data_IF_530501878392
#
_entry.id   IF_530501878392
#
_cell.length_a   1.000
_cell.length_b   1.000
_cell.length_c   1.000
_cell.angle_alpha   90.00
_cell.angle_beta   90.00
_cell.angle_gamma   90.00
#
_symmetry.space_group_name_H-M   'P 1'
#
loop_
_entity.id
_entity.type
_entity.pdbx_description
1 polymer ?
#
# COMPACT_ATOMS: atom_id res chain seq x y z
N UNK A 1 -53.40 1.65 -18.33
CA UNK A 1 -52.65 2.55 -17.91
C UNK A 1 -52.59 2.74 -16.45
N UNK A 2 -51.73 2.06 -15.58
CA UNK A 2 -51.53 3.02 -13.98
C UNK A 2 -50.32 2.78 -13.86
N UNK A 3 -49.30 3.77 -13.25
CA UNK A 3 -47.68 3.82 -12.96
C UNK A 3 -47.43 3.08 -11.70
N UNK A 4 -46.10 3.09 -11.81
CA UNK A 4 -45.36 2.05 -10.39
C UNK A 4 -44.28 3.29 -10.00
N UNK A 5 -45.01 3.64 -8.96
CA UNK A 5 -43.93 4.38 -7.78
C UNK A 5 -42.66 3.68 -7.39
N UNK A 6 -41.81 4.04 -7.26
CA UNK A 6 -40.37 3.81 -6.72
C UNK A 6 -40.44 3.90 -5.41
N UNK A 7 -40.11 3.31 -4.42
CA UNK A 7 -39.74 3.78 -2.82
C UNK A 7 -38.57 3.15 -2.69
N UNK A 8 -37.53 4.42 -2.23
CA UNK A 8 -36.12 4.20 -1.75
C UNK A 8 -36.46 4.57 -0.62
N UNK A 9 -35.64 3.20 -0.06
CA UNK A 9 -35.77 3.27 1.46
C UNK A 9 -34.39 3.84 1.65
N UNK A 10 -34.32 4.94 2.36
CA UNK A 10 -32.81 4.94 2.93
C UNK A 10 -31.96 4.89 3.70
N UNK A 11 -31.01 4.70 3.76
CA UNK A 11 -29.84 3.94 4.76
C UNK A 11 -29.69 5.20 6.44
N UNK A 12 -29.82 4.61 7.52
CA UNK A 12 -30.13 5.73 8.34
C UNK A 12 -28.13 6.31 8.81
N UNK A 13 -28.13 7.22 8.68
CA UNK A 13 -26.71 7.68 9.32
C UNK A 13 -26.91 7.60 10.60
N UNK A 14 -26.00 7.62 11.34
CA UNK A 14 -25.71 7.87 13.09
C UNK A 14 -25.20 8.66 13.20
N UNK A 15 -25.62 10.29 13.44
CA UNK A 15 -23.99 11.03 14.07
C UNK A 15 -23.57 11.45 15.47
N UNK A 16 -22.58 11.58 15.84
CA UNK A 16 -22.19 11.76 17.07
C UNK A 16 -21.36 12.89 17.09
N UNK A 17 -21.45 14.27 17.59
CA UNK A 17 -20.86 15.53 17.93
C UNK A 17 -20.25 15.97 19.44
N UNK A 18 -19.16 16.78 19.28
CA UNK A 18 -19.26 17.94 19.95
C UNK A 18 -18.97 19.35 19.20
N UNK A 19 -19.70 20.06 19.97
CA UNK A 19 -19.20 21.57 20.32
C UNK A 19 -18.40 21.58 21.42
N UNK A 20 -17.47 22.89 21.40
CA UNK A 20 -17.20 23.75 20.86
C UNK A 20 -16.10 24.29 21.52
N UNK A 21 -15.06 25.69 20.82
CA UNK A 21 -15.79 26.90 20.30
C UNK A 21 -14.56 27.56 19.51
N UNK A 22 -14.48 29.01 19.09
CA UNK A 22 -15.07 30.13 19.11
C UNK A 22 -15.08 31.03 18.57
N UNK A 23 -15.38 32.74 18.32
CA UNK A 23 -15.45 33.68 17.53
C UNK A 23 -14.45 33.79 17.92
N UNK A 24 -13.99 35.34 17.29
CA UNK A 24 -14.37 36.18 15.80
C UNK A 24 -13.60 37.37 15.46
N UNK A 25 -13.45 37.83 14.20
CA UNK A 25 -13.39 38.90 13.68
C UNK A 25 -11.86 39.87 13.49
N UNK A 26 -11.69 40.22 12.94
CA UNK A 26 -11.03 41.28 12.64
C UNK A 26 -10.78 42.72 13.10
N UNK A 27 -9.42 43.17 13.40
CA UNK A 27 -9.17 44.71 13.31
C UNK A 27 -7.26 44.68 13.23
N UNK A 28 -7.24 45.72 12.59
CA UNK A 28 -5.44 46.03 11.95
C UNK A 28 -5.17 47.45 13.34
N UNK A 29 -3.85 46.96 13.98
CA UNK A 29 -3.85 48.71 14.72
C UNK A 29 -1.97 48.13 15.15
N UNK A 30 -1.39 49.36 14.79
CA UNK A 30 0.04 48.94 14.42
C UNK A 30 0.96 49.26 15.62
N UNK A 31 1.80 48.27 16.59
CA UNK A 31 2.71 48.36 17.18
C UNK A 31 3.88 47.47 16.90
N UNK A 32 4.86 48.11 16.78
CA UNK A 32 6.23 47.83 16.53
C UNK A 32 6.92 46.88 17.40
N UNK A 33 6.88 45.52 18.04
CA UNK A 33 8.08 45.02 18.52
C UNK A 33 9.00 44.03 17.44
N UNK A 34 10.00 43.87 18.10
CA UNK A 34 11.39 43.44 17.52
C UNK A 34 11.49 42.00 17.40
N UNK A 35 10.11 41.21 16.89
CA UNK A 35 10.54 39.87 15.99
C UNK A 35 11.86 39.55 15.67
N UNK A 36 12.57 38.85 16.09
CA UNK A 36 13.95 37.98 15.03
C UNK A 36 13.01 36.82 14.08
N UNK A 37 13.04 37.34 13.11
CA UNK A 37 13.02 36.50 11.28
C UNK A 37 13.93 35.45 11.35
N UNK A 38 13.54 34.11 12.33
CA UNK A 38 13.70 32.81 12.38
C UNK A 38 13.70 32.10 10.74
N UNK A 39 14.61 33.00 9.51
CA UNK A 39 14.62 32.07 8.09
C UNK A 39 14.37 30.89 8.03
N UNK A 40 13.08 30.40 8.18
CA UNK A 40 13.26 29.03 7.68
C UNK A 40 13.59 29.01 6.03
N UNK A 41 14.67 27.91 5.65
CA UNK A 41 15.65 27.49 4.59
C UNK A 41 14.48 26.48 3.99
N UNK A 42 14.04 27.03 3.03
CA UNK A 42 13.24 26.28 1.89
C UNK A 42 14.13 25.03 1.43
N UNK A 43 14.12 23.84 1.52
CA UNK A 43 15.24 22.97 0.92
C UNK A 43 15.54 23.66 -0.44
N UNK A 44 17.09 24.04 -0.61
CA UNK A 44 17.23 24.50 -1.88
C UNK A 44 17.27 23.28 -3.03
N UNK A 45 16.35 23.55 -4.17
CA UNK A 45 15.98 22.44 -4.81
C UNK A 45 17.49 22.28 -5.85
N UNK A 46 17.85 20.63 -5.40
CA UNK A 46 18.51 20.69 -6.07
C UNK A 46 19.30 20.60 -7.75
N UNK A 47 19.70 21.82 -7.84
CA UNK A 47 19.77 22.66 -9.43
C UNK A 47 20.28 21.05 -10.55
N UNK A 48 19.47 21.40 -11.59
CA UNK A 48 19.72 20.08 -12.79
C UNK A 48 20.94 20.47 -13.08
N UNK A 49 21.79 18.74 -12.95
CA UNK A 49 23.25 18.86 -13.42
C UNK A 49 23.28 17.97 -14.87
N UNK A 50 23.74 18.82 -15.87
CA UNK A 50 23.82 18.39 -17.34
C UNK A 50 24.56 16.87 -17.67
N UNK A 51 23.43 15.94 -18.25
CA UNK A 51 24.17 14.84 -17.93
C UNK A 51 24.64 14.09 -19.43
N UNK A 52 25.95 14.11 -18.88
CA UNK A 52 26.94 13.22 -20.16
C UNK A 52 26.52 12.08 -20.70
N UNK A 53 26.19 12.05 -21.99
CA UNK A 53 26.02 10.83 -22.93
C UNK A 53 26.55 9.40 -22.55
N UNK A 54 27.72 8.98 -22.40
CA UNK A 54 28.23 8.03 -22.05
C UNK A 54 27.82 7.52 -20.35
N UNK A 55 28.07 8.66 -19.23
CA UNK A 55 27.38 8.78 -17.94
C UNK A 55 26.07 8.66 -18.10
N UNK A 56 24.70 8.89 -19.10
CA UNK A 56 23.63 8.25 -18.81
C UNK A 56 23.60 6.84 -19.38
N UNK A 57 24.13 6.39 -20.68
CA UNK A 57 24.06 5.23 -20.98
C UNK A 57 24.85 4.12 -20.05
N UNK A 58 26.00 4.33 -19.36
CA UNK A 58 25.73 3.32 -18.11
C UNK A 58 25.05 3.35 -16.98
N UNK A 59 24.26 4.93 -16.12
CA UNK A 59 23.70 4.55 -15.87
C UNK A 59 22.72 4.05 -15.93
N UNK A 60 21.79 3.89 -16.65
CA UNK A 60 20.64 2.92 -17.71
C UNK A 60 21.15 1.82 -17.77
N UNK A 61 22.15 1.47 -18.18
CA UNK A 61 22.69 0.01 -18.18
C UNK A 61 22.49 -0.92 -16.75
N UNK A 62 23.51 0.14 -16.01
CA UNK A 62 22.76 -0.64 -14.52
C UNK A 62 21.47 -0.26 -13.86
N UNK A 63 20.60 0.27 -14.19
CA UNK A 63 19.23 0.13 -13.57
C UNK A 63 18.51 -0.78 -14.19
N UNK A 64 18.63 -1.16 -15.39
CA UNK A 64 18.38 -2.21 -16.18
C UNK A 64 19.19 -3.82 -16.14
N UNK A 65 20.03 -3.69 -15.09
CA UNK A 65 20.90 -4.87 -14.87
C UNK A 65 20.19 -6.12 -13.31
N UNK A 66 19.78 -7.41 -13.83
CA UNK A 66 19.05 -8.28 -13.38
C UNK A 66 20.20 -8.49 -12.57
N UNK A 67 19.99 -8.42 -11.45
CA UNK A 67 20.48 -8.78 -10.00
C UNK A 67 20.30 -10.26 -9.22
N UNK A 68 20.38 -10.40 -7.99
CA UNK A 68 19.98 -11.52 -7.29
C UNK A 68 18.58 -11.31 -6.58
N UNK A 69 18.34 -10.03 -6.63
CA UNK A 69 17.00 -9.84 -5.86
C UNK A 69 16.08 -9.75 -7.11
N UNK A 70 16.52 -9.68 -8.38
CA UNK A 70 15.41 -10.16 -8.88
C UNK A 70 15.32 -11.74 -9.36
N UNK A 71 16.47 -12.44 -9.11
CA UNK A 71 16.36 -13.85 -8.95
C UNK A 71 15.67 -14.51 -7.52
N UNK A 72 15.90 -14.06 -6.98
CA UNK A 72 14.78 -14.24 -5.58
C UNK A 72 13.32 -13.92 -5.57
N UNK A 73 13.22 -12.47 -6.10
CA UNK A 73 11.69 -12.37 -6.34
C UNK A 73 11.13 -13.38 -7.10
N UNK A 74 11.92 -13.48 -8.21
CA UNK A 74 11.37 -14.53 -9.32
C UNK A 74 10.91 -15.98 -8.62
N UNK A 75 11.40 -16.65 -7.16
CA UNK A 75 11.35 -17.99 -6.71
C UNK A 75 9.34 -17.83 -6.58
N UNK A 76 8.62 -17.11 -6.42
CA UNK A 76 7.78 -16.84 -6.01
C UNK A 76 6.57 -17.14 -7.13
N UNK A 77 7.26 -16.65 -8.46
CA UNK A 77 6.83 -17.37 -10.04
C UNK A 77 6.00 -19.14 -9.84
N UNK A 78 4.55 -18.74 -10.47
CA UNK A 78 3.96 -19.89 -10.10
C UNK A 78 2.40 -20.21 -9.45
N UNK A 79 1.45 -21.11 -9.43
CA UNK A 79 0.30 -20.90 -9.18
C UNK A 79 0.28 -21.39 -7.20
N UNK A 80 -0.67 -20.56 -6.66
CA UNK A 80 -0.77 -20.62 -5.36
C UNK A 80 -2.01 -20.28 -5.07
N UNK A 81 -2.78 -21.45 -3.55
CA UNK A 81 -3.67 -21.67 -2.85
C UNK A 81 -3.23 -20.13 -1.99
N UNK A 82 -4.55 -19.32 -1.67
CA UNK A 82 -4.06 -18.42 -0.72
C UNK A 82 -5.21 -18.76 0.66
N UNK A 83 -4.59 -18.75 1.63
CA UNK A 83 -5.83 -18.85 3.14
C UNK A 83 -5.32 -17.41 3.74
N UNK A 84 -6.58 -16.74 3.50
CA UNK A 84 -6.33 -15.02 4.31
C UNK A 84 -7.24 -15.38 5.24
N UNK A 85 -6.71 -14.61 6.82
CA UNK A 85 -7.14 -14.53 7.81
C UNK A 85 -7.40 -12.73 7.67
N UNK A 86 -8.22 -11.99 8.41
CA UNK A 86 -8.28 -10.64 8.32
C UNK A 86 -9.09 -10.00 9.82
N UNK A 87 -9.07 -9.09 10.31
CA UNK A 87 -9.39 -8.62 11.54
C UNK A 87 -10.17 -7.02 11.25
N UNK A 88 -11.33 -6.70 11.30
CA UNK A 88 -11.93 -5.62 11.51
C UNK A 88 -11.81 -4.09 12.27
N UNK A 89 -10.38 -4.60 13.28
CA UNK A 89 -9.89 -3.77 14.62
C UNK A 89 -9.68 -4.79 15.36
N UNK A 90 -8.56 -4.35 16.38
CA UNK A 90 -7.91 -4.70 17.47
C UNK A 90 -8.44 -5.76 18.74
N UNK A 91 -10.10 -5.82 18.99
CA UNK A 91 -11.21 -6.22 19.82
C UNK A 91 -12.25 -7.16 18.99
N UNK A 92 -11.78 -7.21 17.51
CA UNK A 92 -12.67 -8.21 16.55
C UNK A 92 -12.20 -9.35 16.09
N UNK A 93 -13.53 -10.54 16.26
CA UNK A 93 -13.31 -11.50 15.78
C UNK A 93 -12.90 -11.75 14.39
N UNK A 94 -11.68 -12.87 14.18
CA UNK A 94 -11.04 -13.14 12.93
C UNK A 94 -11.66 -13.49 11.82
N UNK A 95 -12.15 -12.62 10.65
CA UNK A 95 -12.70 -13.30 9.30
C UNK A 95 -11.57 -14.12 8.43
N UNK A 96 -12.02 -14.97 7.65
CA UNK A 96 -11.22 -15.69 6.75
C UNK A 96 -11.93 -15.82 5.36
N UNK A 97 -11.21 -15.75 4.23
CA UNK A 97 -11.40 -15.86 2.59
C UNK A 97 -10.57 -16.94 2.28
N UNK A 98 -10.11 -17.63 1.00
CA UNK A 98 -9.66 -18.53 0.17
C UNK A 98 -9.35 -18.00 -0.83
N UNK A 99 -8.25 -17.82 -1.72
CA UNK A 99 -8.11 -17.74 -3.20
C UNK A 99 -7.25 -18.58 -4.34
N UNK A 100 -7.06 -17.97 -5.18
CA UNK A 100 -5.75 -18.00 -5.78
C UNK A 100 -5.12 -17.01 -6.32
N UNK A 101 -3.98 -17.26 -6.43
CA UNK A 101 -2.69 -16.31 -7.22
C UNK A 101 -2.56 -17.01 -7.80
N UNK A 102 -2.07 -16.05 -8.92
CA UNK A 102 -0.87 -16.63 -10.14
C UNK A 102 0.11 -15.37 -10.27
N UNK A 103 0.98 -15.87 -10.08
CA UNK A 103 2.72 -15.00 -10.35
C UNK A 103 3.56 -15.24 -11.56
N UNK A 104 3.98 -14.46 -12.16
CA UNK A 104 4.89 -14.55 -12.96
C UNK A 104 6.20 -13.48 -13.50
N UNK A 105 6.87 -13.90 -13.47
CA UNK A 105 8.00 -12.75 -14.23
C UNK A 105 6.93 -11.70 -15.47
N UNK A 106 7.23 -10.74 -16.18
CA UNK A 106 7.23 -10.07 -17.15
C UNK A 106 8.41 -8.95 -17.04
N UNK A 107 7.90 -8.08 -18.62
CA UNK A 107 9.18 -7.49 -19.29
C UNK A 107 10.80 -8.31 -18.52
N UNK A 108 10.81 -9.38 -19.75
CA UNK A 108 12.15 -10.00 -19.61
C UNK A 108 12.84 -10.43 -18.25
N UNK A 109 12.54 -10.45 -17.06
CA UNK A 109 12.19 -10.69 -15.21
C UNK A 109 12.68 -9.39 -14.34
N UNK A 110 12.61 -8.30 -15.12
CA UNK A 110 12.84 -6.58 -14.38
C UNK A 110 11.37 -7.14 -12.96
N UNK A 111 10.27 -7.05 -13.86
CA UNK A 111 9.20 -7.54 -12.47
C UNK A 111 8.33 -8.57 -12.41
N UNK A 112 8.13 -9.23 -11.64
CA UNK A 112 6.75 -9.60 -11.38
C UNK A 112 5.38 -8.97 -11.61
N UNK A 113 4.31 -9.78 -11.93
CA UNK A 113 2.94 -9.40 -11.88
C UNK A 113 2.15 -10.76 -11.24
N UNK A 114 1.66 -10.69 -10.17
CA UNK A 114 0.65 -11.58 -9.43
C UNK A 114 -0.99 -10.86 -10.31
N UNK A 115 -1.83 -11.83 -10.54
CA UNK A 115 -3.23 -11.95 -10.47
C UNK A 115 -3.69 -13.12 -9.34
N UNK A 116 -4.75 -12.10 -8.63
CA UNK A 116 -5.13 -12.80 -7.57
C UNK A 116 -6.71 -12.44 -7.61
N UNK A 117 -7.66 -13.90 -7.17
CA UNK A 117 -9.04 -14.19 -7.27
C UNK A 117 -9.48 -15.01 -6.33
N UNK A 118 -10.61 -14.55 -5.93
CA UNK A 118 -11.45 -15.30 -4.65
C UNK A 118 -12.70 -14.57 -4.45
N UNK A 119 -13.03 -14.88 -3.05
CA UNK A 119 -14.79 -14.58 -2.25
C UNK A 119 -14.18 -13.50 -1.40
N UNK A 120 -14.91 -12.33 -1.46
CA UNK A 120 -15.20 -11.65 -0.44
C UNK A 120 -16.94 -11.29 -0.30
N UNK A 121 -16.89 -11.57 1.42
CA UNK A 121 -18.21 -11.33 1.83
C UNK A 121 -19.24 -11.64 0.64
N UNK A 122 -19.30 -12.74 -0.12
CA UNK A 122 -20.59 -13.54 -1.31
C UNK A 122 -19.91 -12.76 -2.79
N UNK A 123 -18.73 -12.17 -2.78
CA UNK A 123 -18.84 -11.49 -3.88
C UNK A 123 -17.17 -11.60 -4.41
N UNK A 124 -17.58 -11.87 -5.86
CA UNK A 124 -15.35 -12.23 -6.51
C UNK A 124 -14.76 -10.80 -6.55
N UNK A 125 -13.94 -11.29 -5.46
CA UNK A 125 -12.91 -10.05 -5.45
C UNK A 125 -11.77 -11.13 -6.32
N UNK A 126 -10.72 -9.53 -7.09
CA UNK A 126 -10.02 -9.64 -8.29
C UNK A 126 -8.76 -8.46 -7.73
N UNK A 127 -7.62 -9.23 -8.09
CA UNK A 127 -6.35 -7.98 -8.03
C UNK A 127 -5.73 -8.47 -8.48
N UNK A 128 -4.61 -7.12 -9.36
CA UNK A 128 -3.49 -7.33 -10.25
C UNK A 128 -2.02 -6.88 -8.95
N UNK A 129 -1.32 -7.22 -8.26
CA UNK A 129 -0.13 -6.72 -8.32
C UNK A 129 1.40 -6.51 -9.31
N UNK A 130 2.04 -5.94 -9.25
CA UNK A 130 2.99 -5.47 -9.53
C UNK A 130 4.35 -5.68 -8.68
N UNK A 131 5.40 -6.05 -8.48
CA UNK A 131 6.52 -6.37 -7.96
C UNK A 131 7.63 -5.86 -8.49
N UNK A 132 9.01 -5.46 -8.14
CA UNK A 132 10.21 -5.28 -8.57
C UNK A 132 11.38 -5.00 -7.99
N UNK A 133 12.70 -4.92 -8.30
CA UNK A 133 13.73 -4.33 -7.33
C UNK A 133 13.99 -3.56 -8.03
N UNK A 134 14.07 -1.76 -7.67
CA UNK A 134 14.60 -0.99 -8.48
C UNK A 134 15.96 -0.57 -8.38
N UNK A 135 17.07 -0.56 -8.75
CA UNK A 135 18.47 -0.27 -8.98
C UNK A 135 18.90 0.64 -8.70
N UNK A 136 17.80 1.55 -8.51
CA UNK A 136 18.59 3.21 -8.78
C UNK A 136 18.07 3.56 -6.90
N UNK A 137 17.63 3.25 -6.60
CA UNK A 137 16.45 3.54 -5.08
C UNK A 137 17.00 2.41 -4.55
N UNK A 138 17.36 0.92 -4.97
CA UNK A 138 17.92 -0.08 -3.66
C UNK A 138 17.01 -0.60 -3.47
N UNK A 139 15.99 -0.19 -3.61
CA UNK A 139 14.47 -0.78 -2.95
C UNK A 139 13.39 -1.94 -3.88
N UNK A 140 12.69 -2.89 -2.82
CA UNK A 140 11.69 -3.73 -3.60
C UNK A 140 10.51 -2.44 -3.75
N UNK A 141 9.84 -2.07 -4.86
CA UNK A 141 8.47 -1.59 -4.88
C UNK A 141 7.66 -2.32 -5.24
N UNK A 142 6.71 -2.29 -4.28
CA UNK A 142 4.87 -3.19 -4.59
C UNK A 142 3.68 -2.11 -5.04
N UNK A 143 2.85 -2.43 -6.20
CA UNK A 143 2.05 -1.64 -6.30
C UNK A 143 0.61 -3.09 -6.18
N UNK A 144 -0.63 -2.32 -5.85
CA UNK A 144 -1.70 -2.97 -5.74
C UNK A 144 -2.90 -2.44 -6.50
N UNK A 145 -3.64 -3.03 -7.36
CA UNK A 145 -4.88 -2.12 -7.84
C UNK A 145 -5.65 -3.93 -7.57
N UNK A 146 -7.36 -3.24 -7.09
CA UNK A 146 -8.14 -4.63 -6.84
C UNK A 146 -9.76 -3.94 -7.57
N UNK A 147 -11.42 -4.71 -7.67
CA UNK A 147 -12.50 -4.14 -7.70
C UNK A 147 -13.23 -3.46 -7.19
N UNK A 148 -13.03 -3.60 -5.60
CA UNK A 148 -13.47 -2.89 -4.30
C UNK A 148 -13.37 -1.28 -4.25
N UNK A 149 -12.49 -0.78 -4.44
CA UNK A 149 -11.93 0.43 -4.76
C UNK A 149 -11.28 1.11 -5.71
N UNK A 150 -11.08 1.86 -6.00
CA UNK A 150 -10.23 3.31 -7.17
C UNK A 150 -9.03 3.54 -6.49
N UNK A 151 -8.28 3.41 -5.34
CA UNK A 151 -6.79 3.69 -5.05
C UNK A 151 -5.96 2.65 -5.46
N UNK A 152 -4.79 3.25 -5.75
CA UNK A 152 -3.95 2.36 -6.26
C UNK A 152 -2.68 2.58 -5.22
N UNK A 153 -2.82 1.28 -4.56
CA UNK A 153 -1.54 1.40 -3.27
C UNK A 153 -0.30 1.03 -3.57
N UNK A 154 1.14 1.77 -3.30
CA UNK A 154 1.69 1.54 -3.53
C UNK A 154 3.14 1.53 -1.75
N UNK A 155 3.59 0.72 -2.06
CA UNK A 155 4.12 0.11 -0.81
C UNK A 155 6.06 0.06 -1.33
N UNK A 156 6.87 0.39 -0.88
CA UNK A 156 8.80 0.85 -1.08
C UNK A 156 9.26 0.01 0.33
N UNK A 157 10.43 -0.90 0.27
CA UNK A 157 10.95 -1.21 1.33
C UNK A 157 12.25 -2.83 0.96
N UNK A 158 12.36 -3.43 2.11
CA UNK A 158 13.91 -4.18 1.61
C UNK A 158 13.96 -5.43 1.52
N UNK A 159 14.42 -6.20 1.32
CA UNK A 159 14.95 -7.62 1.62
C UNK A 159 15.69 -7.83 2.65
N UNK A 160 15.35 -8.62 3.20
CA UNK A 160 16.37 -8.60 4.20
C UNK A 160 16.63 -10.54 3.97
N UNK A 161 17.55 -11.04 4.28
CA UNK A 161 18.29 -11.91 3.67
C UNK A 161 18.45 -12.48 4.62
N UNK A 162 18.33 -12.37 5.78
CA UNK A 162 18.78 -13.15 7.22
C UNK A 162 17.14 -14.01 8.16
N UNK A 163 16.13 -12.79 7.72
CA UNK A 163 14.76 -13.13 8.33
C UNK A 163 14.07 -14.04 6.93
N UNK A 164 14.50 -14.00 5.88
CA UNK A 164 14.16 -13.68 4.83
C UNK A 164 12.38 -13.07 3.99
N UNK A 165 12.60 -11.98 4.35
CA UNK A 165 11.59 -10.80 4.71
C UNK A 165 11.76 -9.60 3.76
N UNK A 166 10.77 -9.23 2.74
CA UNK A 166 10.71 -8.54 2.42
C UNK A 166 9.54 -7.35 2.95
N UNK A 167 10.58 -5.86 4.11
CA UNK A 167 9.70 -5.49 4.77
C UNK A 167 9.26 -4.12 3.49
N UNK A 168 8.14 -3.78 3.89
CA UNK A 168 7.15 -2.52 2.74
C UNK A 168 6.60 -1.99 3.77
N UNK A 169 7.00 -0.75 3.66
CA UNK A 169 5.97 0.62 3.91
C UNK A 169 4.81 1.69 2.97
N UNK A 170 3.89 1.79 2.88
CA UNK A 170 3.56 2.49 2.31
C UNK A 170 2.56 3.44 3.14
N UNK A 171 1.54 4.52 2.25
CA UNK A 171 0.73 5.30 2.91
C UNK A 171 -0.44 5.72 2.03
N UNK A 172 -1.88 5.74 2.27
CA UNK A 172 -2.96 5.56 1.50
C UNK A 172 -4.24 6.56 2.43
N UNK A 173 -4.62 7.19 2.03
CA UNK A 173 -6.02 7.74 2.87
C UNK A 173 -7.18 6.52 3.12
N UNK A 174 -7.50 7.24 4.50
CA UNK A 174 -8.44 6.48 4.62
C UNK A 174 -10.58 7.25 3.91
N UNK A 175 -10.68 6.02 3.89
CA UNK A 175 -11.63 6.49 2.93
C UNK A 175 -12.59 7.32 3.65
N UNK A 176 -13.07 6.52 4.74
CA UNK A 176 -14.34 7.29 5.78
C UNK A 176 -13.96 8.66 5.95
N UNK A 177 -12.69 9.00 6.07
CA UNK A 177 -12.03 10.21 7.29
C UNK A 177 -11.34 10.81 6.26
N UNK A 178 -10.68 10.89 5.68
CA UNK A 178 -9.51 11.34 4.41
C UNK A 178 -8.12 11.15 5.08
N UNK A 179 -7.81 11.54 5.85
CA UNK A 179 -6.71 11.04 7.14
C UNK A 179 -6.20 10.05 5.97
N UNK A 180 -4.02 10.56 5.78
CA UNK A 180 -3.43 9.87 5.52
C UNK A 180 -2.79 8.99 6.73
N UNK A 181 -2.66 7.36 6.55
CA UNK A 181 -2.84 6.36 7.05
C UNK A 181 -1.23 5.63 6.60
N UNK A 182 -0.62 5.12 7.33
CA UNK A 182 0.68 4.41 7.09
C UNK A 182 0.13 3.05 7.28
N UNK A 183 0.67 1.95 6.20
CA UNK A 183 0.75 0.39 6.16
C UNK A 183 1.63 0.00 5.92
N UNK A 184 1.58 -0.93 6.42
CA UNK A 184 2.64 -1.84 6.35
C UNK A 184 3.02 -3.40 6.39
N UNK A 185 3.72 -3.59 5.60
CA UNK A 185 3.19 -5.22 4.64
C UNK A 185 4.62 -5.76 5.19
N UNK A 186 4.74 -7.43 5.72
CA UNK A 186 6.42 -8.01 5.71
C UNK A 186 5.17 -9.59 5.05
N UNK A 187 6.34 -9.95 3.95
CA UNK A 187 6.17 -10.65 3.18
C UNK A 187 7.38 -11.43 3.12
N UNK A 188 7.05 -12.78 3.44
CA UNK A 188 8.01 -14.15 3.63
C UNK A 188 8.29 -15.18 3.12
N UNK A 189 9.09 -15.42 2.61
CA UNK A 189 9.67 -17.00 1.74
C UNK A 189 9.85 -17.75 3.29
N UNK A 190 9.21 -18.83 3.42
CA UNK A 190 9.34 -19.95 4.51
C UNK A 190 10.13 -20.82 3.69
N UNK A 191 10.02 -21.33 2.95
CA UNK A 191 10.56 -22.31 1.86
C UNK A 191 10.03 -22.13 0.43
N UNK A 192 10.19 -22.77 -0.88
CA UNK A 192 9.73 -22.97 -2.27
C UNK A 192 8.21 -22.99 -2.25
N UNK A 193 7.91 -23.78 -1.04
CA UNK A 193 6.34 -23.81 -1.76
C UNK A 193 5.40 -23.43 -0.62
N UNK A 194 5.83 -22.42 0.35
CA UNK A 194 4.90 -22.08 1.47
C UNK A 194 5.40 -20.68 1.43
N UNK A 195 5.28 -19.73 1.20
CA UNK A 195 4.93 -17.86 1.51
C UNK A 195 3.89 -17.48 2.52
N UNK A 196 4.57 -16.33 3.71
CA UNK A 196 3.13 -15.86 3.97
C UNK A 196 2.93 -14.35 4.05
N UNK A 197 2.26 -13.59 4.26
CA UNK A 197 2.28 -12.02 3.83
C UNK A 197 1.44 -11.74 4.95
N UNK A 198 1.88 -10.13 6.09
CA UNK A 198 1.24 -9.91 7.33
C UNK A 198 0.89 -8.63 6.86
N UNK A 199 -0.09 -7.66 6.87
CA UNK A 199 -0.51 -6.25 6.62
C UNK A 199 -0.84 -5.97 7.73
N UNK A 200 -0.44 -4.65 8.29
CA UNK A 200 -0.66 -3.85 9.54
C UNK A 200 -0.92 -2.50 9.11
N UNK A 201 -2.30 -1.83 9.70
CA UNK A 201 -2.79 -0.60 9.79
C UNK A 201 -3.62 -0.09 10.73
N UNK A 202 -4.23 1.61 10.83
CA UNK A 202 -4.74 1.65 12.10
C UNK A 202 -5.95 1.27 12.28
N UNK A 203 -6.21 0.61 13.61
CA UNK A 203 -7.02 0.17 14.53
C UNK A 203 -8.51 1.54 14.20
N UNK A 204 -9.86 0.82 13.09
CA UNK A 204 -10.82 1.99 12.90
C UNK A 204 -11.37 2.83 14.32
N UNK A 205 -11.21 2.30 15.39
CA UNK A 205 -11.32 3.08 16.65
C UNK A 205 -10.23 4.31 17.12
N UNK A 206 -9.18 3.39 17.38
CA UNK A 206 -8.06 4.18 18.14
C UNK A 206 -7.02 4.62 17.10
N UNK A 207 -6.81 4.55 15.78
CA UNK A 207 -5.61 4.59 15.39
C UNK A 207 -4.55 4.31 15.18
N UNK A 208 -4.34 3.07 16.44
CA UNK A 208 -3.00 2.34 16.74
C UNK A 208 -2.70 0.95 15.75
N UNK A 209 -2.23 1.20 15.40
CA UNK A 209 -1.23 -0.43 14.47
C UNK A 209 -1.24 -1.84 15.38
N UNK A 210 -2.08 -2.13 13.91
CA UNK A 210 -2.45 -3.79 14.32
C UNK A 210 -2.18 -4.46 13.40
N UNK A 211 -2.04 -5.86 13.41
CA UNK A 211 -2.18 -6.30 12.35
C UNK A 211 -3.88 -6.43 11.76
N UNK A 212 -4.23 -6.53 10.74
CA UNK A 212 -5.17 -6.48 9.78
C UNK A 212 -5.53 -7.40 9.08
N UNK A 213 -4.13 -7.91 8.12
CA UNK A 213 -4.25 -9.26 7.68
C UNK A 213 -3.36 -10.30 7.66
N UNK A 214 -3.81 -11.53 7.45
CA UNK A 214 -2.38 -12.42 7.53
C UNK A 214 -2.80 -13.67 5.97
N UNK A 215 -2.20 -13.75 5.22
CA UNK A 215 -2.16 -14.42 3.72
C UNK A 215 -1.14 -15.97 4.59
N UNK A 216 -1.33 -16.70 4.00
CA UNK A 216 -0.37 -17.91 3.87
C UNK A 216 -0.84 -18.72 2.51
N UNK A 217 0.23 -18.51 1.83
CA UNK A 217 0.27 -19.25 0.23
C UNK A 217 1.21 -20.60 0.42
N UNK A 218 0.26 -21.56 -0.17
CA UNK A 218 0.70 -22.89 -0.66
C UNK A 218 0.36 -22.96 -2.56
N UNK A 219 1.92 -23.50 -2.68
CA UNK A 219 2.15 -23.93 -3.64
C UNK A 219 1.26 -25.02 -4.49
N UNK A 220 0.61 -24.45 -5.07
CA UNK A 220 -0.35 -25.64 -6.48
C UNK A 220 0.58 -26.10 -6.96
N UNK A 221 0.59 -27.77 -6.84
CA UNK A 221 1.04 -28.42 -8.06
C UNK A 221 0.10 -28.70 -9.02
#
# INVERSE_FOLDING_TARGET
MKQKTLILCAATAFLFACNDEKASDSKSETTSDKASEEVKEEPKEKAWIPIDSAAAMNAMMAAGALGEEHKMLAKSNGKWTAEMTYWDGIDRPANKMTGTQVTKSILDGHFQQSTFSGDFMGMPFNGISTVGYDNITKEIVSTWIENMNTSMMVMRGKWDAATKTINLTGKQKNPVNGLECTLRQVYKIVDDNNEKMEMYGPDPKTGKEFKMMEIKYTRKK
#
